data_IF_799778271211
#
_entry.id   IF_799778271211
#
_cell.length_a   1.000
_cell.length_b   1.000
_cell.length_c   1.000
_cell.angle_alpha   90.00
_cell.angle_beta   90.00
_cell.angle_gamma   90.00
#
_symmetry.space_group_name_H-M   'P 1'
#
loop_
_entity.id
_entity.type
_entity.pdbx_description
1 polymer ?
#
# COMPACT_ATOMS: atom_id res chain seq x y z
N UNK A 1 52.74 -8.92 26.75
CA UNK A 1 52.24 -7.73 25.73
C UNK A 1 51.71 -8.21 24.57
N UNK A 2 51.49 -9.53 24.02
CA UNK A 2 50.71 -10.09 23.26
C UNK A 2 49.16 -10.20 23.77
N UNK A 3 48.93 -10.85 25.04
CA UNK A 3 47.71 -10.71 25.43
C UNK A 3 46.39 -9.76 25.74
N UNK A 4 47.46 -8.19 25.79
CA UNK A 4 46.73 -7.08 25.63
C UNK A 4 46.14 -6.39 24.50
N UNK A 5 46.39 -6.96 23.21
CA UNK A 5 46.00 -6.74 22.12
C UNK A 5 45.11 -7.62 21.58
N UNK A 6 45.18 -8.74 22.04
CA UNK A 6 44.05 -9.62 22.07
C UNK A 6 42.94 -9.47 22.76
N UNK A 7 42.91 -8.61 23.98
CA UNK A 7 41.93 -8.27 24.56
C UNK A 7 41.13 -7.02 24.03
N UNK A 8 42.17 -5.94 23.12
CA UNK A 8 41.59 -4.44 22.49
C UNK A 8 40.79 -5.25 21.27
N UNK A 9 41.14 -6.10 20.79
CA UNK A 9 40.68 -6.52 19.73
C UNK A 9 39.26 -7.22 19.75
N UNK A 10 39.06 -7.81 20.78
CA UNK A 10 37.82 -8.74 21.41
C UNK A 10 36.86 -7.48 21.88
N UNK A 11 37.29 -5.86 22.44
CA UNK A 11 36.26 -5.21 23.07
C UNK A 11 35.73 -4.11 21.85
N UNK A 12 37.00 -4.29 20.98
CA UNK A 12 36.30 -3.78 19.69
C UNK A 12 35.49 -4.25 18.54
N UNK A 13 35.64 -5.59 18.75
CA UNK A 13 34.44 -6.85 17.74
C UNK A 13 33.33 -6.94 18.74
N UNK A 14 33.38 -6.69 20.12
CA UNK A 14 31.94 -6.92 20.25
C UNK A 14 31.49 -5.68 20.30
N UNK A 15 32.25 -4.30 20.85
CA UNK A 15 31.34 -2.87 19.91
C UNK A 15 31.22 -3.05 18.67
N UNK A 16 31.68 -3.28 17.79
CA UNK A 16 31.11 -3.57 16.03
C UNK A 16 30.47 -4.09 15.79
N UNK A 17 30.07 -5.71 16.53
CA UNK A 17 28.54 -6.10 16.55
C UNK A 17 27.86 -5.91 17.10
N UNK A 18 28.10 -4.86 18.33
CA UNK A 18 26.26 -4.49 18.88
C UNK A 18 26.11 -2.85 17.82
N UNK A 19 27.07 -2.39 17.36
CA UNK A 19 26.87 -1.05 16.85
C UNK A 19 26.21 -1.37 15.37
N UNK A 20 26.44 -2.56 14.61
CA UNK A 20 25.97 -3.25 13.42
C UNK A 20 24.29 -3.89 13.81
N UNK A 21 24.17 -4.64 15.42
CA UNK A 21 22.61 -4.80 15.36
C UNK A 21 21.95 -3.77 15.61
N UNK A 22 22.60 -2.81 16.46
CA UNK A 22 21.59 -1.26 16.35
C UNK A 22 21.48 -0.48 15.24
N UNK A 23 22.29 -0.44 14.39
CA UNK A 23 21.98 0.27 13.01
C UNK A 23 20.69 -0.30 12.15
N UNK A 24 21.08 -1.94 12.52
CA UNK A 24 19.96 -3.02 12.10
C UNK A 24 18.80 -2.89 12.27
N UNK A 25 18.60 -2.91 13.77
CA UNK A 25 17.20 -2.40 14.32
C UNK A 25 16.58 -1.02 14.20
N UNK A 26 17.69 -0.03 13.40
CA UNK A 26 16.87 1.29 13.44
C UNK A 26 16.86 1.09 11.82
N UNK A 27 17.47 0.74 11.11
CA UNK A 27 17.12 0.28 9.98
C UNK A 27 15.31 -0.21 9.75
N UNK A 28 15.18 -1.49 10.36
CA UNK A 28 13.65 -2.37 10.50
C UNK A 28 12.99 -1.12 10.91
N UNK A 29 12.85 -0.37 11.72
CA UNK A 29 11.82 0.43 12.36
C UNK A 29 11.60 1.67 11.15
N UNK A 30 12.71 2.00 10.84
CA UNK A 30 12.62 2.99 9.79
C UNK A 30 11.89 2.56 8.62
N UNK A 31 12.10 1.30 8.34
CA UNK A 31 11.04 0.42 7.25
C UNK A 31 9.41 0.46 7.67
N UNK A 32 9.74 0.31 8.86
CA UNK A 32 8.52 -0.22 9.48
C UNK A 32 7.38 1.08 9.44
N UNK A 33 7.94 2.14 9.78
CA UNK A 33 7.50 3.63 9.49
C UNK A 33 7.06 4.14 8.24
N UNK A 34 8.15 3.72 7.49
CA UNK A 34 7.51 4.03 6.15
C UNK A 34 6.45 3.33 5.46
N UNK A 35 6.94 2.02 5.33
CA UNK A 35 5.27 1.28 5.28
C UNK A 35 3.86 1.51 5.78
N UNK A 36 4.02 2.36 6.66
CA UNK A 36 2.93 2.93 7.31
C UNK A 36 2.58 4.06 7.06
N UNK A 37 3.74 5.21 7.08
CA UNK A 37 3.39 6.28 6.39
C UNK A 37 3.01 6.59 5.22
N UNK A 38 3.45 5.79 4.35
CA UNK A 38 3.20 5.56 2.49
C UNK A 38 1.34 5.52 2.55
N UNK A 39 1.04 4.70 3.24
CA UNK A 39 -0.84 4.92 2.94
C UNK A 39 -1.83 5.70 4.29
N UNK A 40 -0.43 6.48 4.81
CA UNK A 40 -1.12 7.01 5.93
C UNK A 40 -1.39 8.61 5.52
N UNK A 41 -2.71 8.95 5.33
CA UNK A 41 -3.32 10.28 4.37
C UNK A 41 -3.74 10.91 5.80
N UNK A 42 -3.76 11.02 7.16
CA UNK A 42 -4.35 11.64 8.14
C UNK A 42 -3.27 12.92 8.02
N UNK A 43 -1.99 13.15 7.39
CA UNK A 43 -1.12 14.06 7.23
C UNK A 43 -1.10 14.70 6.06
N UNK A 44 -2.16 14.88 5.40
CA UNK A 44 -2.54 15.87 3.62
C UNK A 44 -3.72 16.58 4.55
N UNK A 45 -4.50 15.93 5.42
CA UNK A 45 -5.37 17.39 6.09
C UNK A 45 -6.92 16.36 5.19
N UNK A 46 -7.88 17.21 5.27
CA UNK A 46 -9.18 16.26 4.76
C UNK A 46 -9.26 16.53 3.59
N UNK A 47 -10.22 14.91 3.06
CA UNK A 47 -10.05 15.01 1.46
C UNK A 47 -11.23 15.49 1.10
N UNK A 48 -11.28 16.25 -0.09
CA UNK A 48 -12.02 17.24 -0.91
C UNK A 48 -13.18 16.43 -1.69
N UNK A 49 -12.16 15.82 -2.70
CA UNK A 49 -12.96 14.62 -3.29
C UNK A 49 -12.00 13.84 -3.95
N UNK A 50 -12.77 12.15 -4.71
CA UNK A 50 -11.73 11.10 -4.40
C UNK A 50 -12.21 10.55 -5.97
N UNK A 51 -11.09 10.28 -6.79
CA UNK A 51 -11.67 10.31 -8.37
C UNK A 51 -11.39 8.42 -8.68
N UNK A 52 -12.52 7.97 -8.44
CA UNK A 52 -12.48 6.29 -8.58
C UNK A 52 -12.70 5.43 -10.24
N UNK A 53 -12.22 4.90 -11.21
CA UNK A 53 -12.54 4.83 -12.25
C UNK A 53 -12.97 5.45 -13.29
N UNK A 54 -12.42 7.04 -12.76
CA UNK A 54 -12.72 7.90 -13.80
C UNK A 54 -13.64 9.39 -13.70
N UNK A 55 -14.48 8.50 -12.41
CA UNK A 55 -15.52 9.77 -12.16
C UNK A 55 -14.96 10.18 -10.29
N UNK A 56 -15.09 11.64 -10.58
CA UNK A 56 -14.71 12.35 -9.28
C UNK A 56 -16.04 12.22 -8.36
N UNK A 57 -15.49 12.45 -7.10
CA UNK A 57 -17.06 11.92 -6.12
C UNK A 57 -16.36 13.16 -5.05
N UNK A 58 -17.48 14.12 -4.96
CA UNK A 58 -17.12 15.47 -3.88
C UNK A 58 -17.95 14.53 -2.65
N UNK A 59 -16.76 14.79 -1.78
CA UNK A 59 -16.96 13.99 -0.32
C UNK A 59 -18.01 14.44 0.67
N UNK A 60 -18.75 15.93 0.48
CA UNK A 60 -19.03 16.47 1.12
C UNK A 60 -21.32 16.49 0.10
N UNK A 61 -21.21 15.51 -0.56
CA UNK A 61 -22.37 15.31 -1.29
C UNK A 61 -22.70 13.34 -1.24
N UNK A 62 -21.38 12.78 -0.81
CA UNK A 62 -21.23 11.48 -0.84
C UNK A 62 -22.42 11.21 0.55
N UNK A 63 -23.20 10.24 0.88
CA UNK A 63 -23.64 9.54 2.11
C UNK A 63 -22.37 9.10 2.93
N UNK A 64 -22.15 9.47 4.08
CA UNK A 64 -21.33 9.46 5.41
C UNK A 64 -21.15 7.64 5.62
N UNK A 65 -22.63 6.68 5.24
CA UNK A 65 -22.49 5.25 5.69
C UNK A 65 -21.18 4.67 4.01
N UNK A 66 -21.51 5.24 2.65
CA UNK A 66 -20.76 4.49 2.21
C UNK A 66 -19.68 4.79 2.10
N UNK A 67 -19.06 6.05 2.26
CA UNK A 67 -17.93 6.55 2.34
C UNK A 67 -17.11 5.80 3.26
N UNK A 68 -17.96 5.61 4.33
CA UNK A 68 -17.13 4.39 5.51
C UNK A 68 -16.96 3.23 5.09
N UNK A 69 -17.94 2.60 4.56
CA UNK A 69 -17.87 1.16 3.96
C UNK A 69 -16.74 1.35 2.51
N UNK A 70 -16.52 2.26 1.74
CA UNK A 70 -15.28 2.39 1.00
C UNK A 70 -13.74 2.78 1.78
N UNK A 71 -13.85 3.23 2.74
CA UNK A 71 -12.49 3.56 3.98
C UNK A 71 -12.09 2.20 4.39
N UNK A 72 -12.91 1.86 4.88
CA UNK A 72 -12.81 0.36 5.90
C UNK A 72 -12.43 -0.34 4.74
N UNK A 73 -13.16 -0.96 3.39
CA UNK A 73 -12.18 -1.63 2.39
C UNK A 73 -11.11 -0.78 1.97
N UNK A 74 -10.71 0.16 1.67
CA UNK A 74 -9.12 0.98 1.77
C UNK A 74 -7.82 0.33 2.76
N UNK A 75 -8.64 -0.16 3.87
CA UNK A 75 -7.91 0.08 4.91
C UNK A 75 -7.33 -1.61 5.26
N UNK A 76 -7.97 -2.36 4.29
CA UNK A 76 -7.16 -3.57 4.21
C UNK A 76 -6.40 -3.81 3.16
N UNK A 77 -5.93 -3.03 2.35
CA UNK A 77 -4.42 -2.53 1.78
C UNK A 77 -3.07 -2.83 2.78
N UNK A 78 -2.31 -3.64 2.38
CA UNK A 78 -0.97 -4.02 3.52
C UNK A 78 -0.07 -3.48 2.06
N UNK A 79 0.83 -2.58 2.93
CA UNK A 79 2.31 -2.59 2.17
C UNK A 79 3.65 -3.85 2.75
N UNK A 80 3.61 -4.73 1.67
CA UNK A 80 4.42 -6.05 2.52
C UNK A 80 6.44 -5.51 2.07
N UNK A 81 6.31 -4.23 1.06
CA UNK A 81 7.66 -3.97 0.90
C UNK A 81 7.15 -2.75 -0.16
N UNK A 82 8.50 -1.58 0.20
CA UNK A 82 9.19 -0.91 -0.87
C UNK A 82 9.97 -1.29 -1.75
N UNK A 83 9.91 -0.64 -3.01
CA UNK A 83 10.76 -1.46 -3.99
C UNK A 83 12.07 -0.01 -4.14
N UNK A 84 13.37 -0.75 -4.44
CA UNK A 84 14.25 0.26 -4.32
C UNK A 84 14.39 0.92 -5.40
N UNK A 85 14.85 1.80 -6.48
CA UNK A 85 14.67 2.62 -7.55
C UNK A 85 15.50 1.50 -8.56
N UNK A 86 16.60 0.90 -8.34
CA UNK A 86 17.41 -0.14 -9.18
C UNK A 86 16.41 -1.34 -9.72
N UNK A 87 15.30 -1.37 -8.48
CA UNK A 87 13.93 -2.56 -9.18
C UNK A 87 13.07 -2.35 -9.66
N UNK A 88 13.12 -1.05 -10.03
CA UNK A 88 11.95 -0.68 -10.46
C UNK A 88 12.28 -0.37 -11.90
N UNK A 89 11.42 -1.66 -12.80
CA UNK A 89 11.09 -1.23 -14.38
C UNK A 89 9.77 -1.48 -14.37
N UNK A 90 9.41 -0.09 -15.06
CA UNK A 90 7.90 -0.27 -14.94
C UNK A 90 7.50 -0.33 -16.22
N UNK A 91 7.77 -1.31 -17.31
CA UNK A 91 7.38 -2.11 -18.22
C UNK A 91 6.92 -3.71 -17.53
N UNK A 92 7.34 -3.87 -16.64
CA UNK A 92 7.04 -5.30 -15.91
C UNK A 92 5.94 -5.44 -14.51
N UNK A 93 6.42 -3.84 -14.58
CA UNK A 93 5.33 -3.35 -12.72
C UNK A 93 3.68 -2.74 -13.14
N UNK A 94 3.95 -2.59 -14.69
CA UNK A 94 2.64 -1.37 -14.76
C UNK A 94 1.73 -2.75 -15.45
N UNK A 95 0.69 -2.88 -15.43
CA UNK A 95 -0.61 -3.21 -15.96
C UNK A 95 -1.68 -2.55 -17.38
N UNK A 96 -1.17 -2.96 -18.25
CA UNK A 96 -2.19 -2.03 -19.53
C UNK A 96 -3.65 -1.40 -19.48
N UNK A 97 -4.40 -2.27 -17.89
CA UNK A 97 -4.97 -1.83 -17.98
C UNK A 97 -5.54 -1.41 -16.26
N UNK A 98 -3.74 -0.67 -15.82
CA UNK A 98 -3.76 -0.03 -14.40
C UNK A 98 -4.86 0.85 -14.14
N UNK A 99 -5.89 0.75 -13.39
CA UNK A 99 -6.65 1.25 -12.34
C UNK A 99 -6.37 2.41 -11.24
N UNK A 100 -6.90 3.30 -11.12
CA UNK A 100 -5.83 4.72 -10.49
C UNK A 100 -7.27 4.92 -9.66
N UNK A 101 -7.14 5.14 -8.45
CA UNK A 101 -8.06 5.84 -7.13
C UNK A 101 -6.79 7.34 -6.97
N UNK A 102 -7.51 8.10 -7.29
CA UNK A 102 -6.76 9.76 -6.77
C UNK A 102 -7.63 10.35 -5.74
N UNK A 103 -6.77 10.74 -4.72
CA UNK A 103 -7.24 11.50 -3.81
C UNK A 103 -6.98 13.04 -3.50
N UNK A 104 -7.96 13.80 -3.93
CA UNK A 104 -7.90 15.39 -3.71
C UNK A 104 -7.79 15.93 -2.34
N UNK A 105 -6.75 16.48 -1.54
CA UNK A 105 -7.38 16.90 -0.60
C UNK A 105 -7.35 18.81 -0.15
N UNK A 106 -8.14 19.25 0.55
CA UNK A 106 -8.09 20.40 0.96
C UNK A 106 -7.11 21.87 0.62
N UNK A 107 -5.69 20.88 1.01
CA UNK A 107 -4.55 21.34 0.89
C UNK A 107 -4.22 21.80 -0.49
N UNK A 108 -4.88 21.22 -1.55
CA UNK A 108 -4.78 21.38 -3.05
C UNK A 108 -3.73 20.10 -3.39
N UNK A 109 -3.37 19.17 -1.91
CA UNK A 109 -2.34 18.07 -1.97
C UNK A 109 -3.23 16.88 -3.10
N UNK A 110 -2.52 16.45 -3.82
CA UNK A 110 -2.87 15.22 -4.56
C UNK A 110 -2.23 13.76 -4.41
N UNK A 111 -2.58 12.96 -4.41
CA UNK A 111 -2.44 11.23 -4.01
C UNK A 111 -2.69 10.69 -4.67
N UNK A 112 -2.32 9.66 -5.87
CA UNK A 112 -3.18 8.70 -6.50
C UNK A 112 -2.40 7.03 -6.25
N UNK A 113 -3.14 6.48 -5.82
CA UNK A 113 -2.74 5.29 -6.06
C UNK A 113 -2.91 4.36 -7.43
N UNK A 114 -2.16 3.83 -8.44
CA UNK A 114 -2.10 3.03 -9.54
C UNK A 114 -1.58 1.51 -9.18
N UNK A 115 -2.68 0.38 -9.71
CA UNK A 115 -2.43 -0.92 -9.34
C UNK A 115 -1.39 -1.49 -10.63
N UNK A 116 -0.77 -2.11 -10.56
CA UNK A 116 0.40 -2.97 -11.17
C UNK A 116 -0.02 -4.34 -11.31
N UNK A 117 0.88 -5.28 -12.48
CA UNK A 117 0.70 -6.52 -12.48
C UNK A 117 0.35 -7.06 -10.96
N UNK A 118 -0.43 -8.62 -11.32
CA UNK A 118 -0.33 -9.07 -10.30
C UNK A 118 0.75 -9.85 -9.79
N UNK A 119 1.59 -10.68 -8.56
CA UNK A 119 2.30 -11.55 -8.60
C UNK A 119 2.04 -12.83 -8.59
N UNK A 120 2.81 -13.60 -9.55
CA UNK A 120 2.09 -15.30 -9.65
C UNK A 120 2.11 -15.75 -8.43
N UNK A 121 3.02 -15.94 -7.92
CA UNK A 121 3.43 -17.14 -6.20
C UNK A 121 2.73 -16.96 -5.56
N UNK A 122 2.04 -15.50 -4.93
CA UNK A 122 1.07 -14.98 -3.42
C UNK A 122 -0.01 -14.19 -4.43
N UNK A 123 -0.37 -13.49 -3.22
CA UNK A 123 -1.67 -12.75 -3.10
C UNK A 123 -1.54 -11.21 -2.69
N UNK A 124 0.03 -10.88 -3.51
CA UNK A 124 0.89 -9.88 -3.40
C UNK A 124 0.85 -9.06 -4.91
N UNK A 125 0.54 -7.57 -5.49
CA UNK A 125 0.53 -7.37 -6.68
C UNK A 125 1.77 -5.84 -6.39
N UNK A 126 1.98 -5.06 -7.47
CA UNK A 126 2.75 -4.03 -7.86
C UNK A 126 1.54 -2.95 -7.54
N UNK A 127 2.10 -1.78 -6.97
CA UNK A 127 1.49 -0.80 -7.01
C UNK A 127 2.48 0.28 -7.02
N UNK A 128 1.87 1.51 -7.41
CA UNK A 128 2.52 2.49 -7.69
C UNK A 128 1.67 3.80 -6.94
N UNK A 129 2.94 4.43 -5.51
CA UNK A 129 1.79 5.67 -4.85
C UNK A 129 2.40 6.88 -5.37
N UNK A 130 1.87 7.60 -6.22
CA UNK A 130 1.97 9.02 -6.61
C UNK A 130 1.45 9.84 -5.79
N UNK A 131 2.65 11.22 -5.72
CA UNK A 131 2.23 12.32 -4.36
C UNK A 131 3.05 13.17 -4.84
N UNK A 132 2.72 13.74 -5.94
CA UNK A 132 2.86 15.22 -6.46
C UNK A 132 3.51 14.70 -7.52
N UNK A 133 5.00 15.09 -7.72
CA UNK A 133 5.88 14.20 -8.33
C UNK A 133 6.77 13.11 -8.10
N UNK A 134 6.35 12.25 -6.61
CA UNK A 134 7.11 11.40 -6.12
C UNK A 134 6.30 10.45 -6.80
N UNK A 135 7.31 9.40 -7.60
CA UNK A 135 6.53 8.12 -7.69
C UNK A 135 7.60 7.14 -6.54
N UNK A 136 6.50 6.18 -6.05
CA UNK A 136 6.98 5.19 -5.26
C UNK A 136 6.31 3.82 -5.65
N UNK A 137 7.42 2.48 -5.81
CA UNK A 137 6.58 1.67 -6.00
C UNK A 137 6.99 0.78 -5.03
N UNK A 138 5.93 0.05 -4.54
CA UNK A 138 6.14 -1.23 -3.52
C UNK A 138 4.96 -2.62 -4.31
N UNK A 139 5.06 -3.23 -3.44
CA UNK A 139 4.50 -4.40 -3.29
C UNK A 139 3.41 -4.47 -2.09
N UNK A 140 1.80 -4.64 -2.47
CA UNK A 140 0.80 -4.47 -1.32
C UNK A 140 -0.02 -5.80 -1.54
N UNK A 141 -0.74 -5.88 -0.34
CA UNK A 141 -1.29 -7.33 -0.25
C UNK A 141 -2.88 -6.59 0.28
N UNK A 142 -3.84 -6.83 -0.14
CA UNK A 142 -5.14 -6.74 0.31
C UNK A 142 -5.67 -7.94 1.44
N UNK A 143 -6.10 -7.41 2.14
CA UNK A 143 -7.05 -8.68 3.47
C UNK A 143 -8.00 -8.85 3.01
N UNK A 144 -8.15 -9.94 2.94
CA UNK A 144 -9.73 -10.23 2.63
C UNK A 144 -9.84 -11.23 3.83
N UNK A 145 -10.93 -10.89 4.62
CA UNK A 145 -12.36 -12.22 5.93
C UNK A 145 -12.71 -13.30 4.78
N UNK A 146 -12.89 -13.50 3.73
CA UNK A 146 -13.36 -14.51 3.37
C UNK A 146 -11.78 -15.73 3.44
N UNK A 147 -12.46 -16.59 3.56
CA UNK A 147 -11.84 -18.09 3.36
C UNK A 147 -12.65 -18.13 2.10
N UNK A 148 -11.67 -18.56 0.94
CA UNK A 148 -12.35 -18.62 -0.23
C UNK A 148 -13.33 -19.58 -0.01
N UNK A 149 -15.09 -19.18 -0.80
CA UNK A 149 -16.04 -19.91 -0.71
C UNK A 149 -16.04 -20.99 -1.58
N UNK A 150 -15.90 -21.92 -0.31
CA UNK A 150 -16.01 -23.38 -1.35
C UNK A 150 -16.62 -23.73 -2.68
N UNK A 151 -17.89 -22.77 -3.16
CA UNK A 151 -18.39 -22.98 -4.15
C UNK A 151 -17.74 -22.21 -5.98
N UNK A 152 -16.91 -21.90 -5.05
CA UNK A 152 -15.64 -20.61 -6.40
C UNK A 152 -14.70 -21.73 -6.88
N UNK A 153 -14.78 -22.82 -7.61
CA UNK A 153 -13.92 -23.57 -8.24
C UNK A 153 -12.87 -23.49 -9.22
N UNK A 154 -13.77 -22.21 -9.98
CA UNK A 154 -12.76 -21.95 -11.26
C UNK A 154 -11.84 -20.48 -10.84
N UNK A 155 -12.06 -20.07 -9.71
CA UNK A 155 -10.99 -18.59 -9.14
C UNK A 155 -10.02 -19.23 -8.63
N UNK A 156 -8.62 -18.96 -9.18
CA UNK A 156 -7.80 -19.10 -8.78
C UNK A 156 -7.52 -18.44 -7.22
N UNK A 157 -7.52 -19.31 -6.20
CA UNK A 157 -7.58 -18.83 -4.29
C UNK A 157 -6.44 -17.51 -4.23
N UNK A 158 -5.42 -17.68 -4.81
CA UNK A 158 -4.30 -16.68 -4.92
C UNK A 158 -4.69 -15.57 -5.49
N UNK A 159 -5.35 -14.96 -6.71
CA UNK A 159 -5.79 -14.21 -7.52
C UNK A 159 -7.30 -12.84 -6.65
N UNK A 160 -7.76 -14.14 -5.74
CA UNK A 160 -8.84 -13.21 -5.23
C UNK A 160 -8.91 -11.91 -4.56
N UNK A 161 -7.74 -11.84 -3.18
CA UNK A 161 -7.55 -10.30 -2.75
C UNK A 161 -7.12 -9.34 -3.87
N UNK A 162 -6.49 -9.53 -5.25
CA UNK A 162 -5.78 -8.77 -5.87
C UNK A 162 -7.46 -8.37 -6.91
N UNK A 163 -8.34 -9.73 -7.09
CA UNK A 163 -9.33 -8.95 -8.12
C UNK A 163 -10.38 -8.48 -6.98
N UNK A 164 -10.24 -8.51 -5.67
CA UNK A 164 -10.87 -7.45 -4.79
C UNK A 164 -10.37 -6.29 -4.86
N UNK A 165 -9.32 -6.07 -4.66
CA UNK A 165 -9.02 -4.71 -4.71
C UNK A 165 -9.33 -3.88 -5.81
N UNK A 166 -9.20 -4.74 -6.84
CA UNK A 166 -9.60 -3.98 -8.47
C UNK A 166 -10.81 -3.73 -8.32
N UNK A 167 -12.11 -4.74 -7.85
CA UNK A 167 -13.41 -4.27 -7.33
C UNK A 167 -13.36 -3.29 -6.81
N UNK A 168 -12.71 -2.56 -5.46
CA UNK A 168 -12.74 -1.52 -4.94
C UNK A 168 -12.76 0.12 -5.56
N UNK A 169 -11.49 -0.39 -6.60
CA UNK A 169 -11.44 0.53 -7.58
C UNK A 169 -11.78 0.64 -8.70
N UNK A 170 -12.97 0.15 -8.78
CA UNK A 170 -13.96 0.46 -9.80
C UNK A 170 -15.54 0.40 -8.79
N UNK A 171 -15.07 0.75 -8.07
CA UNK A 171 -16.43 1.36 -7.34
C UNK A 171 -17.37 2.63 -7.86
N UNK A 172 -18.51 2.10 -8.46
CA UNK A 172 -19.42 3.20 -9.39
C UNK A 172 -19.83 4.32 -8.62
N UNK A 173 -19.86 5.42 -9.00
CA UNK A 173 -20.23 6.67 -9.05
C UNK A 173 -21.33 6.60 -7.83
N UNK A 174 -22.30 6.14 -8.38
CA UNK A 174 -23.66 5.91 -7.99
C UNK A 174 -23.79 5.13 -6.67
N UNK A 175 -22.78 4.19 -5.90
CA UNK A 175 -22.86 3.80 -4.56
C UNK A 175 -22.65 5.09 -3.70
N UNK A 176 -22.22 6.08 -4.19
CA UNK A 176 -21.58 7.19 -3.15
C UNK A 176 -22.40 7.78 -2.75
N UNK A 177 -23.86 7.66 -3.44
CA UNK A 177 -25.15 8.90 -3.36
C UNK A 177 -26.65 7.79 -3.48
N UNK A 178 -26.13 6.72 -3.61
CA UNK A 178 -27.73 5.38 -3.47
C UNK A 178 -27.63 5.08 -2.16
N UNK A 179 -28.84 5.08 -1.13
CA UNK A 179 -29.07 4.35 -0.17
C UNK A 179 -29.08 3.18 -0.39
N UNK A 180 -27.73 1.98 0.48
CA UNK A 180 -28.59 0.83 0.25
C UNK A 180 -30.14 0.55 0.95
N UNK A 181 -30.22 -0.69 0.64
CA UNK A 181 -31.53 -1.13 0.75
C UNK A 181 -31.45 -2.03 1.51
N UNK A 182 -31.91 -1.88 2.74
CA UNK A 182 -32.07 -3.05 3.74
C UNK A 182 -32.80 -3.92 3.78
#
# INVERSE_FOLDING_TARGET
>A
MKNRYLFVILVLSIFAAYFLVEKDEQKEVALITQKRNILSFSTYGKIKSITVAGNTIEIKEAIEDNLNLFYDELQKLKVDRILESDEVDENFLKFDGAETITFNFTSGKVVSFLVGKKIELNQSFYMAVIDGQKLTWLIARFETAFPADANDKNRDRSSIPYEKFREVLQTPKEFFYTKLKE
#
